data_IF_624836269931
#
_entry.id   IF_624836269931
#
_cell.length_a   1.000
_cell.length_b   1.000
_cell.length_c   1.000
_cell.angle_alpha   90.00
_cell.angle_beta   90.00
_cell.angle_gamma   90.00
#
_symmetry.space_group_name_H-M   'P 1'
#
loop_
_entity.id
_entity.type
_entity.pdbx_description
1 polymer ?
#
# COMPACT_ATOMS: atom_id res chain seq x y z
N UNK A 1 -15.23 -6.41 25.01
CA UNK A 1 -14.71 -7.01 23.42
C UNK A 1 -13.55 -7.76 23.70
N UNK A 2 -13.20 -8.77 23.14
CA UNK A 2 -12.73 -9.84 23.37
C UNK A 2 -10.97 -9.58 23.20
N UNK A 3 -10.17 -9.20 23.46
CA UNK A 3 -8.79 -9.27 23.09
C UNK A 3 -7.89 -10.20 22.69
N UNK A 4 -7.20 -10.33 21.84
CA UNK A 4 -6.62 -11.65 21.37
C UNK A 4 -4.93 -11.70 21.58
N UNK A 5 -4.12 -11.82 22.64
CA UNK A 5 -3.35 -11.82 23.16
C UNK A 5 -2.04 -12.65 22.37
N UNK A 6 -2.56 -13.96 21.99
CA UNK A 6 -1.88 -14.95 21.59
C UNK A 6 -1.70 -15.01 19.99
N UNK A 7 -1.67 -13.04 19.37
CA UNK A 7 -1.06 -13.35 17.98
C UNK A 7 -0.17 -13.26 17.56
N UNK A 8 0.05 -14.64 16.51
CA UNK A 8 0.88 -15.38 16.13
C UNK A 8 1.73 -13.96 15.07
N UNK A 9 3.23 -14.38 14.86
CA UNK A 9 4.07 -13.74 13.55
C UNK A 9 3.69 -13.52 12.77
N UNK A 10 2.66 -13.31 12.12
CA UNK A 10 1.76 -13.32 10.90
C UNK A 10 1.25 -12.62 10.26
N UNK A 11 1.54 -12.04 8.75
CA UNK A 11 0.75 -11.14 8.06
C UNK A 11 -0.25 -11.52 7.26
N UNK A 12 -1.21 -10.72 7.12
CA UNK A 12 -2.03 -11.41 6.19
C UNK A 12 -2.16 -9.73 5.20
N UNK A 13 -1.89 -10.36 3.87
CA UNK A 13 -1.99 -9.56 2.68
C UNK A 13 -3.98 -9.64 2.36
N UNK A 14 -4.19 -8.57 2.04
CA UNK A 14 -5.68 -8.40 2.02
C UNK A 14 -5.93 -7.35 0.75
N UNK A 15 -6.35 -7.72 0.21
CA UNK A 15 -6.28 -7.26 -1.96
C UNK A 15 -6.88 -8.28 -2.87
N UNK A 16 -7.44 -7.79 -3.71
CA UNK A 16 -7.89 -8.10 -5.13
C UNK A 16 -7.17 -7.96 -6.09
N UNK A 17 -6.09 -7.48 -5.86
CA UNK A 17 -5.50 -7.05 -7.19
C UNK A 17 -3.63 -8.18 -6.75
N UNK A 18 -3.65 -9.14 -7.76
CA UNK A 18 -2.98 -10.12 -7.51
C UNK A 18 -1.12 -9.63 -7.78
N UNK A 19 -1.05 -7.99 -8.37
CA UNK A 19 0.16 -7.65 -8.78
C UNK A 19 0.44 -6.92 -7.36
N UNK A 20 -0.08 -6.10 -6.90
CA UNK A 20 -0.25 -6.08 -5.64
C UNK A 20 0.39 -7.02 -4.57
N UNK A 21 -0.49 -8.22 -4.25
CA UNK A 21 -0.19 -8.86 -3.56
C UNK A 21 1.05 -9.59 -3.95
N UNK A 22 1.61 -9.82 -5.00
CA UNK A 22 2.64 -10.34 -5.40
C UNK A 22 3.95 -9.68 -4.72
N UNK A 23 3.75 -8.01 -4.95
CA UNK A 23 5.22 -6.95 -4.69
C UNK A 23 5.27 -6.98 -3.35
N UNK A 24 3.76 -6.90 -2.53
CA UNK A 24 4.20 -6.96 -1.47
C UNK A 24 4.59 -8.16 -0.50
N UNK A 25 4.44 -9.34 -1.17
CA UNK A 25 4.91 -11.00 -0.58
C UNK A 25 6.16 -10.92 -0.84
N UNK A 26 6.72 -10.42 -1.79
CA UNK A 26 8.29 -10.78 -2.24
C UNK A 26 9.12 -9.65 -1.62
N UNK A 27 8.44 -8.22 -1.27
CA UNK A 27 8.71 -7.80 -0.38
C UNK A 27 9.45 -7.63 1.15
N UNK A 28 8.31 -8.41 1.80
CA UNK A 28 8.08 -8.97 2.95
C UNK A 28 9.30 -10.43 3.34
N UNK A 29 9.13 -10.64 2.32
CA UNK A 29 9.64 -12.41 2.23
C UNK A 29 11.57 -12.10 2.17
N UNK A 30 11.55 -10.98 0.92
CA UNK A 30 12.78 -11.15 1.33
C UNK A 30 14.00 -9.75 1.96
N UNK A 31 12.51 -8.76 3.08
CA UNK A 31 13.44 -8.60 4.11
C UNK A 31 14.03 -8.52 5.27
N UNK A 32 15.47 -8.74 5.07
CA UNK A 32 16.28 -9.13 6.78
C UNK A 32 15.66 -8.52 7.72
N UNK A 33 14.36 -7.60 7.87
CA UNK A 33 14.20 -6.95 8.94
C UNK A 33 12.71 -7.85 9.27
N UNK A 34 12.12 -8.69 8.57
CA UNK A 34 10.83 -9.41 8.77
C UNK A 34 11.25 -10.88 8.57
N UNK A 35 12.23 -11.16 9.65
CA UNK A 35 12.38 -12.37 9.64
C UNK A 35 11.40 -13.57 10.18
N UNK A 36 11.20 -14.78 9.65
CA UNK A 36 9.93 -15.66 10.39
C UNK A 36 8.63 -14.91 10.63
N UNK A 37 8.30 -13.87 9.60
CA UNK A 37 6.82 -13.46 9.41
C UNK A 37 6.09 -14.93 8.37
N UNK A 38 5.11 -15.89 9.07
CA UNK A 38 4.36 -16.04 8.08
C UNK A 38 3.36 -15.18 7.17
N UNK A 39 3.75 -15.39 5.75
CA UNK A 39 2.76 -14.05 4.83
C UNK A 39 1.64 -15.21 4.94
N UNK A 40 0.32 -14.48 4.75
CA UNK A 40 -0.90 -14.90 3.94
C UNK A 40 -1.31 -14.12 2.98
N UNK A 41 -1.80 -15.05 1.88
CA UNK A 41 -2.23 -14.69 0.78
C UNK A 41 -3.90 -14.98 0.19
N UNK A 42 -4.38 -14.23 -0.14
CA UNK A 42 -6.07 -14.74 -0.24
C UNK A 42 -6.15 -15.66 -0.89
N UNK A 43 -5.46 -16.45 -1.82
CA UNK A 43 -5.39 -17.53 -2.43
C UNK A 43 -4.05 -17.96 -2.97
N UNK A 44 -4.06 -19.20 -3.79
CA UNK A 44 -2.40 -19.20 -4.80
C UNK A 44 -2.44 -18.32 -5.45
N UNK A 45 -2.09 -16.98 -5.64
CA UNK A 45 -1.62 -16.05 -6.31
C UNK A 45 -0.56 -16.47 -7.47
N UNK A 46 -0.53 -18.04 -7.85
CA UNK A 46 0.33 -17.99 -9.23
C UNK A 46 -0.69 -18.92 -10.09
N UNK A 47 -1.70 -19.67 -9.47
CA UNK A 47 -2.49 -20.59 -9.67
C UNK A 47 -4.14 -20.13 -10.13
N UNK A 48 -4.38 -19.23 -8.91
CA UNK A 48 -6.09 -18.32 -9.15
C UNK A 48 -5.77 -17.13 -8.92
N UNK A 49 -6.82 -16.43 -9.88
CA UNK A 49 -7.41 -15.09 -9.48
C UNK A 49 -7.94 -14.64 -7.97
N UNK A 50 -7.62 -13.67 -7.67
CA UNK A 50 -7.89 -13.58 -6.33
C UNK A 50 -9.73 -13.39 -6.09
N UNK A 51 -10.64 -13.64 -5.64
CA UNK A 51 -11.91 -13.02 -5.49
C UNK A 51 -12.47 -12.86 -3.83
N UNK A 52 -13.96 -11.91 -4.20
CA UNK A 52 -14.22 -11.16 -3.18
C UNK A 52 -14.32 -12.32 -1.73
N UNK A 53 -14.72 -13.65 -2.04
CA UNK A 53 -15.28 -15.34 -1.21
C UNK A 53 -13.53 -15.46 -0.22
N UNK A 54 -12.58 -15.09 -1.72
CA UNK A 54 -11.31 -15.74 -0.42
C UNK A 54 -10.62 -14.24 0.54
N UNK A 55 -11.29 -13.24 0.25
CA UNK A 55 -10.94 -12.49 1.13
C UNK A 55 -11.90 -12.39 2.51
N UNK A 56 -13.07 -12.85 2.20
CA UNK A 56 -14.14 -13.42 2.96
C UNK A 56 -14.11 -14.43 4.07
N UNK A 57 -13.29 -15.42 3.49
CA UNK A 57 -13.11 -16.79 4.14
C UNK A 57 -11.77 -16.08 4.93
N UNK A 58 -10.98 -15.40 4.38
CA UNK A 58 -10.16 -15.09 5.31
C UNK A 58 -10.35 -14.30 6.87
N UNK A 59 -11.42 -13.67 7.11
CA UNK A 59 -11.84 -12.38 7.68
C UNK A 59 -11.28 -13.29 9.35
N UNK A 60 -11.77 -14.49 9.77
CA UNK A 60 -11.63 -14.83 10.98
C UNK A 60 -10.49 -15.05 10.94
N UNK A 61 -10.13 -15.67 10.37
CA UNK A 61 -8.08 -15.84 10.51
C UNK A 61 -7.17 -14.73 10.63
N UNK A 62 -7.57 -13.62 10.51
CA UNK A 62 -6.97 -12.45 10.82
C UNK A 62 -6.87 -12.22 12.04
N UNK A 63 -7.88 -12.71 13.16
CA UNK A 63 -7.77 -12.52 14.61
C UNK A 63 -6.19 -13.33 15.09
N UNK A 64 -6.28 -13.99 14.27
CA UNK A 64 -4.74 -14.37 14.75
C UNK A 64 -3.42 -14.15 14.52
N UNK A 65 -3.28 -12.70 13.38
CA UNK A 65 -2.68 -12.30 12.97
C UNK A 65 -1.95 -10.96 13.63
N UNK A 66 -0.49 -10.43 13.71
CA UNK A 66 -0.22 -9.53 14.35
C UNK A 66 0.20 -7.98 13.22
N UNK A 67 -0.45 -8.07 11.88
CA UNK A 67 -0.24 -7.32 10.88
C UNK A 67 -1.07 -7.72 9.90
N UNK A 68 -2.12 -6.87 9.75
CA UNK A 68 -3.00 -6.75 8.24
C UNK A 68 -2.24 -5.35 7.18
N UNK A 69 -2.34 -6.23 5.88
CA UNK A 69 -2.05 -4.90 4.99
C UNK A 69 -3.07 -5.30 4.04
N UNK A 70 -4.23 -4.21 4.22
CA UNK A 70 -5.60 -4.03 3.22
C UNK A 70 -5.17 -2.89 1.94
N UNK A 71 -5.51 -3.48 0.96
CA UNK A 71 -5.98 -2.15 -0.09
C UNK A 71 -7.42 -1.75 0.02
N UNK A 72 -7.25 -0.63 0.00
CA UNK A 72 -8.22 0.61 0.19
C UNK A 72 -7.92 1.86 -1.01
N UNK A 73 -7.54 1.04 -2.32
CA UNK A 73 -7.47 1.91 -3.12
C UNK A 73 -9.50 2.14 -3.34
N UNK A 74 -10.06 3.47 -4.28
CA UNK A 74 -11.05 3.35 -4.50
C UNK A 74 -11.75 2.24 -5.48
N UNK A 75 -11.01 1.50 -6.09
CA UNK A 75 -11.72 0.37 -6.98
C UNK A 75 -11.48 -0.69 -6.49
N UNK A 76 -11.17 -0.77 -5.53
CA UNK A 76 -11.31 -2.44 -4.91
C UNK A 76 -11.96 -2.47 -3.36
N UNK A 77 -12.11 -1.01 -3.03
CA UNK A 77 -12.91 -0.50 -1.59
C UNK A 77 -14.55 -1.20 -1.67
N UNK A 78 -14.96 -0.49 -1.97
CA UNK A 78 -16.20 -1.10 -2.40
C UNK A 78 -16.78 -2.89 -2.50
N UNK A 79 -15.96 -3.18 -3.20
CA UNK A 79 -16.16 -4.93 -3.29
C UNK A 79 -15.91 -5.31 -2.05
N UNK A 80 -14.68 -4.78 -1.96
CA UNK A 80 -14.57 -5.55 -0.47
C UNK A 80 -15.29 -4.86 0.74
N UNK A 81 -15.95 -3.84 0.75
CA UNK A 81 -16.65 -3.44 2.75
C UNK A 81 -16.95 -4.52 3.14
N UNK A 82 -17.99 -4.99 2.94
CA UNK A 82 -18.71 -6.56 3.64
C UNK A 82 -17.33 -7.43 4.59
N UNK A 83 -16.37 -7.48 3.38
CA UNK A 83 -15.00 -8.64 4.67
C UNK A 83 -14.20 -7.61 5.20
N UNK A 84 -14.36 -6.25 4.68
CA UNK A 84 -13.76 -5.38 5.98
C UNK A 84 -14.03 -4.82 7.21
N UNK A 85 -15.22 -4.70 6.79
CA UNK A 85 -16.51 -4.88 8.17
C UNK A 85 -16.19 -5.84 8.98
N UNK A 86 -16.26 -7.14 8.23
CA UNK A 86 -15.93 -8.53 9.39
C UNK A 86 -14.31 -7.86 9.73
N UNK A 87 -13.70 -7.60 9.51
CA UNK A 87 -12.17 -8.17 9.49
C UNK A 87 -11.90 -6.94 10.71
N UNK A 88 -12.36 -5.83 10.37
CA UNK A 88 -12.14 -4.93 11.11
C UNK A 88 -13.16 -4.79 12.65
N UNK A 89 -14.41 -5.60 12.34
CA UNK A 89 -15.02 -6.44 13.72
C UNK A 89 -14.50 -7.51 14.43
N UNK A 90 -13.80 -8.32 14.02
CA UNK A 90 -13.27 -9.31 14.63
C UNK A 90 -11.85 -8.33 15.21
N UNK A 91 -11.33 -7.12 15.07
CA UNK A 91 -9.94 -6.75 15.17
C UNK A 91 -9.83 -5.84 16.18
N UNK A 92 -10.91 -5.15 16.08
CA UNK A 92 -11.32 -3.78 17.07
C UNK A 92 -10.97 -3.54 18.00
N UNK A 93 -10.82 -4.59 19.26
CA UNK A 93 -10.42 -4.30 20.72
C UNK A 93 -9.07 -4.28 20.38
N UNK A 94 -7.92 -4.38 19.48
CA UNK A 94 -6.36 -4.99 19.16
C UNK A 94 -6.13 -3.99 18.40
N UNK A 95 -7.17 -3.08 17.71
CA UNK A 95 -5.46 -2.31 16.72
C UNK A 95 -5.30 -1.38 17.44
N UNK A 96 -3.89 -1.18 16.43
CA UNK A 96 -2.59 -0.33 17.42
C UNK A 96 -2.00 -0.91 18.89
N UNK A 97 -2.40 -2.12 19.25
CA UNK A 97 -1.93 -2.95 20.58
C UNK A 97 -1.26 -4.21 20.20
N UNK A 98 -2.31 -4.95 19.68
CA UNK A 98 -1.53 -5.91 19.17
C UNK A 98 -2.32 -6.63 18.27
N UNK A 99 -2.60 -6.10 17.57
CA UNK A 99 -2.86 -6.15 15.62
C UNK A 99 -2.60 -4.81 15.08
N UNK A 100 -1.69 -4.38 14.12
CA UNK A 100 -1.58 -3.31 13.29
C UNK A 100 -1.69 -3.05 11.95
N UNK A 101 -2.90 -2.13 11.38
CA UNK A 101 -3.16 -2.12 9.99
C UNK A 101 -2.24 -1.42 9.27
N UNK A 102 -1.57 -1.46 8.09
CA UNK A 102 -1.11 -0.66 7.10
C UNK A 102 -2.27 -0.54 6.17
N UNK A 103 -2.43 0.88 5.63
CA UNK A 103 -3.46 0.53 4.00
C UNK A 103 -2.29 1.15 3.06
N UNK A 104 -2.88 0.27 1.57
CA UNK A 104 -2.58 0.48 0.57
C UNK A 104 -3.20 1.64 -0.01
N UNK A 105 -3.11 2.60 -0.16
CA UNK A 105 -4.42 2.91 -1.30
C UNK A 105 -3.67 4.23 -2.42
N UNK A 106 -5.05 4.44 -3.50
CA UNK A 106 -5.02 5.77 -3.86
C UNK A 106 -5.16 6.76 -3.26
N UNK A 107 -4.78 8.07 -3.81
CA UNK A 107 -4.91 9.71 -3.46
C UNK A 107 -6.63 9.75 -3.62
N UNK A 108 -7.08 11.40 -3.31
CA UNK A 108 -8.14 12.10 -3.29
C UNK A 108 -8.20 12.22 -4.87
N UNK A 109 -9.47 11.95 -5.16
CA UNK A 109 -9.92 11.85 -6.62
C UNK A 109 -9.54 13.37 -6.96
N UNK A 110 -9.81 14.02 -6.45
CA UNK A 110 -9.39 16.14 -6.77
C UNK A 110 -7.64 16.08 -6.83
N UNK A 111 -7.17 15.60 -6.12
CA UNK A 111 -5.92 15.60 -6.26
C UNK A 111 -5.04 16.36 -7.67
N UNK A 112 -5.60 16.12 -8.64
CA UNK A 112 -5.18 16.59 -10.39
C UNK A 112 -6.21 17.44 -10.81
N UNK A 113 -7.13 18.06 -9.72
CA UNK A 113 -8.26 18.93 -10.75
C UNK A 113 -7.73 19.96 -10.19
N UNK A 114 -8.55 20.94 -10.77
CA UNK A 114 -8.14 22.55 -10.74
C UNK A 114 -8.25 22.60 -9.43
N UNK A 115 -7.43 22.69 -8.33
CA UNK A 115 -7.62 23.41 -6.95
C UNK A 115 -7.01 22.24 -6.03
N UNK A 116 -6.78 21.37 -6.82
CA UNK A 116 -6.65 19.98 -5.40
C UNK A 116 -5.42 20.43 -4.94
N UNK A 117 -5.11 19.94 -3.49
CA UNK A 117 -4.42 20.67 -3.03
C UNK A 117 -3.77 18.85 -1.77
N UNK A 118 -2.20 18.92 -1.13
CA UNK A 118 -2.07 17.90 -0.15
C UNK A 118 -3.07 18.03 0.42
N UNK A 119 -3.69 18.60 1.14
CA UNK A 119 -4.66 18.97 2.09
C UNK A 119 -5.75 18.20 2.09
N UNK A 120 -5.89 17.93 0.45
CA UNK A 120 -6.92 17.02 0.69
C UNK A 120 -7.23 14.82 0.77
N UNK A 121 -5.63 14.85 1.54
CA UNK A 121 -5.46 13.61 1.73
C UNK A 121 -6.01 13.46 3.33
N UNK A 122 -6.19 14.53 4.22
CA UNK A 122 -6.44 15.07 5.51
C UNK A 122 -7.94 14.20 5.83
N UNK A 123 -8.86 14.48 4.69
CA UNK A 123 -10.17 13.98 4.80
C UNK A 123 -9.89 12.54 4.86
N UNK A 124 -9.43 11.99 3.67
CA UNK A 124 -9.23 10.76 3.29
C UNK A 124 -8.58 10.08 3.96
N UNK A 125 -7.39 10.55 5.00
CA UNK A 125 -6.73 10.25 6.09
C UNK A 125 -7.97 9.91 7.16
N UNK A 126 -8.68 10.88 7.40
CA UNK A 126 -9.47 11.25 8.49
C UNK A 126 -10.68 10.04 8.64
N UNK A 127 -10.94 9.95 7.49
CA UNK A 127 -12.14 8.40 7.26
C UNK A 127 -11.89 7.35 7.38
N UNK A 128 -10.11 7.01 6.43
CA UNK A 128 -9.55 5.56 6.78
C UNK A 128 -9.22 5.22 8.22
N UNK A 129 -8.76 6.34 9.03
CA UNK A 129 -8.55 6.30 10.61
C UNK A 129 -9.58 5.96 11.20
N UNK A 130 -10.83 6.39 10.94
CA UNK A 130 -12.13 5.98 11.47
C UNK A 130 -12.60 4.57 11.63
N UNK A 131 -12.28 4.18 10.10
CA UNK A 131 -13.17 2.92 9.48
C UNK A 131 -12.19 1.72 9.76
N UNK A 132 -10.72 2.00 10.18
CA UNK A 132 -10.02 1.05 9.52
C UNK A 132 -8.85 1.17 10.79
N UNK A 133 -8.53 2.02 11.61
CA UNK A 133 -7.72 2.15 12.70
C UNK A 133 -5.94 1.96 12.36
N UNK A 134 -5.31 2.27 10.82
CA UNK A 134 -4.34 2.32 10.37
C UNK A 134 -3.23 2.57 11.57
N UNK A 135 -2.50 2.32 11.06
CA UNK A 135 -1.15 2.43 11.87
C UNK A 135 0.13 3.44 10.72
N UNK A 136 -0.57 2.90 9.71
CA UNK A 136 0.61 3.92 8.17
C UNK A 136 -0.57 3.84 7.77
N UNK A 137 -0.17 4.65 6.44
CA UNK A 137 -1.20 4.41 5.18
C UNK A 137 0.18 5.43 4.23
N UNK A 138 0.49 4.29 2.75
CA UNK A 138 0.70 4.36 1.75
C UNK A 138 -0.06 4.93 0.79
N UNK A 139 0.12 5.88 0.13
CA UNK A 139 -0.55 6.55 -1.04
C UNK A 139 0.43 6.05 -2.36
N UNK A 140 -0.12 4.96 -3.03
CA UNK A 140 0.76 4.36 -4.28
C UNK A 140 0.60 5.47 -6.04
N UNK A 141 1.43 5.94 -6.22
CA UNK A 141 1.07 7.24 -6.99
C UNK A 141 0.63 5.92 -8.69
N UNK A 142 1.43 4.60 -8.55
CA UNK A 142 1.08 3.70 -9.62
C UNK A 142 -0.44 3.56 -9.54
N UNK A 143 -1.38 3.84 -8.83
CA UNK A 143 -2.97 3.22 -8.80
C UNK A 143 -3.24 4.27 -8.54
N UNK A 144 -3.01 5.44 -8.89
CA UNK A 144 -4.01 6.63 -8.91
C UNK A 144 -3.98 6.93 -10.18
N UNK A 145 -5.35 7.11 -10.65
CA UNK A 145 -5.36 7.60 -11.96
C UNK A 145 -6.45 8.97 -11.89
N UNK A 146 -6.23 9.83 -12.60
CA UNK A 146 -6.58 11.64 -12.52
C UNK A 146 -8.54 11.22 -13.45
N UNK A 147 -9.26 11.62 -12.87
CA UNK A 147 -10.53 11.88 -13.83
C UNK A 147 -10.39 11.45 -15.27
N UNK A 148 -9.50 12.57 -16.03
CA UNK A 148 -9.23 12.42 -17.20
C UNK A 148 -8.72 10.78 -18.22
N UNK A 149 -7.84 10.17 -17.12
CA UNK A 149 -6.77 9.24 -17.34
C UNK A 149 -8.12 7.77 -16.63
N UNK A 150 -8.97 8.04 -15.92
CA UNK A 150 -9.99 7.00 -15.83
C UNK A 150 -11.42 6.89 -17.09
N UNK A 151 -10.96 8.29 -17.22
CA UNK A 151 -12.48 8.12 -18.51
C UNK A 151 -11.61 7.48 -20.08
N UNK A 152 -10.29 7.68 -19.95
CA UNK A 152 -9.91 7.43 -20.83
C UNK A 152 -9.96 5.54 -21.24
N UNK A 153 -9.77 4.80 -19.96
CA UNK A 153 -9.59 3.26 -19.80
C UNK A 153 -11.13 3.00 -20.46
N UNK A 154 -12.15 3.60 -20.27
CA UNK A 154 -13.78 2.94 -21.00
C UNK A 154 -14.43 2.65 -19.99
N UNK A 155 -15.40 1.94 -20.31
CA UNK A 155 -16.77 1.67 -19.49
C UNK A 155 -16.71 0.37 -18.79
N UNK A 156 -15.74 -0.45 -19.33
CA UNK A 156 -15.29 -1.43 -18.39
C UNK A 156 -14.50 -1.41 -17.00
N UNK A 157 -13.91 -0.37 -16.71
CA UNK A 157 -13.58 0.07 -15.72
C UNK A 157 -14.07 -0.30 -14.68
N UNK A 158 -15.53 -0.89 -14.13
CA UNK A 158 -15.53 -0.87 -12.91
C UNK A 158 -15.45 -2.67 -12.78
N UNK A 159 -15.28 -3.42 -13.84
CA UNK A 159 -15.05 -4.94 -13.62
C UNK A 159 -13.84 -6.03 -13.21
N UNK A 160 -12.72 -4.76 -13.82
CA UNK A 160 -11.01 -4.86 -13.80
C UNK A 160 -10.07 -4.27 -13.62
N UNK A 161 -9.23 -4.56 -12.76
CA UNK A 161 -8.17 -3.63 -11.74
C UNK A 161 -7.21 -2.99 -12.97
N UNK A 162 -6.75 -2.01 -12.91
CA UNK A 162 -6.02 -1.46 -13.93
C UNK A 162 -4.53 -2.12 -14.04
N UNK A 163 -3.92 -2.81 -14.96
CA UNK A 163 -2.77 -3.05 -14.89
C UNK A 163 -1.48 -1.71 -15.69
N UNK A 164 -2.18 -1.20 -16.44
CA UNK A 164 -1.50 0.30 -16.94
C UNK A 164 -0.94 1.21 -15.83
N UNK A 165 -0.03 1.61 -16.13
CA UNK A 165 0.57 3.12 -15.31
C UNK A 165 -0.26 4.26 -15.68
N UNK A 166 -0.70 5.20 -14.87
CA UNK A 166 -1.02 6.07 -15.03
C UNK A 166 -0.38 7.23 -16.28
N UNK A 167 -0.97 7.64 -17.13
CA UNK A 167 -0.22 8.29 -18.18
C UNK A 167 0.82 9.50 -18.17
N UNK A 168 0.26 10.21 -16.53
CA UNK A 168 1.08 11.30 -16.51
C UNK A 168 2.48 10.37 -15.65
N UNK A 169 2.97 9.32 -15.74
CA UNK A 169 3.95 8.77 -15.23
C UNK A 169 4.64 8.33 -16.44
N UNK A 170 3.55 7.73 -17.72
CA UNK A 170 4.80 6.93 -18.70
C UNK A 170 6.01 7.78 -18.96
N UNK A 171 5.95 9.15 -18.93
CA UNK A 171 7.31 9.63 -19.61
C UNK A 171 8.52 9.40 -18.74
N UNK A 172 8.47 8.76 -17.25
CA UNK A 172 9.64 8.21 -16.70
C UNK A 172 9.64 6.92 -16.49
N UNK A 173 9.11 5.76 -17.36
CA UNK A 173 9.20 5.12 -17.62
C UNK A 173 9.58 4.07 -18.82
N UNK A 174 9.39 5.64 -19.96
CA UNK A 174 9.88 4.85 -21.73
C UNK A 174 10.90 4.22 -21.81
N UNK A 175 12.03 4.37 -20.98
CA UNK A 175 13.29 3.34 -20.95
C UNK A 175 12.83 1.82 -20.72
N UNK A 176 11.61 1.62 -19.90
CA UNK A 176 11.27 -0.04 -19.75
C UNK A 176 10.54 -0.83 -21.12
N UNK A 177 10.35 -0.27 -22.09
CA UNK A 177 9.52 -0.68 -23.25
C UNK A 177 8.34 0.28 -23.68
N UNK A 178 7.64 0.25 -24.60
CA UNK A 178 5.91 0.21 -25.43
C UNK A 178 5.08 -0.79 -24.66
N UNK A 179 4.14 -0.01 -23.70
CA UNK A 179 3.45 -0.77 -23.22
C UNK A 179 3.72 -1.16 -22.04
N UNK A 180 4.12 -0.34 -20.74
CA UNK A 180 4.91 -0.78 -19.34
C UNK A 180 3.42 -1.16 -18.46
N UNK A 181 3.56 -2.06 -17.82
CA UNK A 181 2.89 -2.30 -16.77
C UNK A 181 2.82 -2.17 -15.54
N UNK A 182 1.80 -1.91 -14.60
CA UNK A 182 2.50 -1.59 -13.05
C UNK A 182 2.76 -2.73 -12.26
N UNK A 183 2.75 -3.91 -13.08
CA UNK A 183 3.62 -5.17 -12.59
C UNK A 183 5.30 -5.18 -13.20
N UNK A 184 5.49 -4.64 -14.21
CA UNK A 184 6.82 -4.52 -14.60
C UNK A 184 7.56 -3.37 -14.10
N UNK A 185 6.97 -2.29 -13.74
CA UNK A 185 7.64 -1.34 -12.46
C UNK A 185 7.62 -1.61 -11.12
N UNK A 186 7.24 -2.46 -10.35
CA UNK A 186 7.46 -2.98 -9.31
C UNK A 186 8.36 -4.00 -9.78
N UNK A 187 8.30 -5.54 -10.52
CA UNK A 187 9.19 -5.91 -10.46
C UNK A 187 10.81 -5.45 -10.88
N UNK A 188 10.83 -3.75 -11.45
CA UNK A 188 12.24 -3.44 -11.63
C UNK A 188 12.49 -3.63 -10.56
N UNK A 189 11.52 -2.33 -9.70
CA UNK A 189 11.77 -1.44 -8.49
C UNK A 189 12.25 -2.68 -7.52
N UNK A 190 11.55 -3.37 -7.41
CA UNK A 190 12.32 -4.77 -6.65
C UNK A 190 13.38 -5.48 -6.85
N UNK A 191 14.39 -5.11 -8.15
CA UNK A 191 15.38 -5.76 -8.33
C UNK A 191 15.18 -7.07 -8.69
N UNK A 192 14.38 -7.50 -9.37
CA UNK A 192 13.83 -9.36 -9.71
C UNK A 192 15.03 -9.66 -10.77
N UNK A 193 15.72 -10.90 -10.68
CA UNK A 193 16.13 -11.59 -11.36
C UNK A 193 17.64 -10.91 -10.80
N UNK A 194 18.09 -10.20 -10.26
CA UNK A 194 19.14 -9.59 -9.62
C UNK A 194 19.63 -10.78 -8.71
N UNK A 195 21.21 -10.94 -9.14
CA UNK A 195 22.10 -11.80 -8.14
C UNK A 195 21.69 -11.58 -6.80
N UNK A 196 21.47 -12.27 -5.95
CA UNK A 196 20.90 -11.88 -4.38
C UNK A 196 22.12 -10.92 -3.78
N UNK A 197 23.78 -11.30 -3.71
CA UNK A 197 24.93 -10.25 -3.41
C UNK A 197 24.57 -8.88 -4.08
N UNK A 198 23.74 -8.43 -5.05
CA UNK A 198 23.71 -7.71 -5.72
C UNK A 198 22.51 -6.59 -5.67
N UNK A 199 21.35 -7.88 -5.58
CA UNK A 199 19.81 -7.27 -5.34
C UNK A 199 19.47 -6.09 -4.26
N UNK A 200 20.32 -5.77 -3.09
CA UNK A 200 19.83 -4.93 -2.21
C UNK A 200 20.35 -3.54 -2.62
N UNK A 201 21.82 -3.96 -3.22
CA UNK A 201 22.54 -2.38 -3.56
C UNK A 201 21.03 -2.11 -4.98
N UNK A 202 21.30 -3.04 -6.09
CA UNK A 202 20.21 -2.39 -6.98
C UNK A 202 19.13 -2.28 -6.46
N UNK A 203 18.25 -2.65 -5.87
CA UNK A 203 16.75 -2.15 -5.34
C UNK A 203 17.10 -0.89 -4.59
N UNK A 204 18.30 -0.25 -4.09
CA UNK A 204 18.76 1.35 -3.07
C UNK A 204 18.65 1.79 -4.45
N UNK A 205 19.50 1.62 -5.54
CA UNK A 205 19.94 2.35 -6.58
C UNK A 205 18.75 2.87 -7.21
N UNK A 206 17.53 1.88 -7.63
CA UNK A 206 16.37 1.90 -8.55
C UNK A 206 15.72 2.90 -7.71
N UNK A 207 15.51 2.19 -6.62
CA UNK A 207 14.58 3.89 -5.39
C UNK A 207 14.71 4.51 -5.36
N UNK A 208 16.39 4.89 -5.64
CA UNK A 208 17.06 6.37 -5.72
C UNK A 208 16.54 7.16 -6.64
N UNK A 209 16.48 6.41 -7.72
CA UNK A 209 15.52 6.75 -9.21
C UNK A 209 14.58 6.97 -9.33
N UNK A 210 13.02 6.48 -8.66
CA UNK A 210 11.98 6.63 -8.36
C UNK A 210 11.85 7.88 -7.53
N UNK A 211 12.85 7.84 -6.49
CA UNK A 211 12.41 9.46 -5.90
C UNK A 211 12.90 10.33 -6.76
N UNK A 212 13.70 10.67 -7.29
CA UNK A 212 14.28 11.60 -8.55
C UNK A 212 12.82 11.82 -9.71
N UNK A 213 12.31 10.77 -10.01
CA UNK A 213 10.96 11.32 -10.70
C UNK A 213 10.19 11.34 -10.00
N UNK A 214 9.34 10.84 -9.03
CA UNK A 214 8.75 11.27 -7.91
C UNK A 214 8.89 12.84 -7.75
N UNK A 215 9.67 13.29 -7.14
CA UNK A 215 10.25 14.37 -6.89
C UNK A 215 10.29 15.63 -7.86
N UNK A 216 10.49 15.22 -9.30
CA UNK A 216 10.68 16.06 -10.18
C UNK A 216 8.71 16.22 -11.11
N UNK A 217 8.04 15.41 -10.76
CA UNK A 217 6.49 15.18 -11.00
C UNK A 217 6.27 15.97 -9.62
N UNK A 218 6.05 15.96 -8.42
CA UNK A 218 5.90 16.71 -7.24
C UNK A 218 5.92 18.43 -7.82
N UNK A 219 7.95 18.85 -8.33
CA UNK A 219 7.71 19.80 -8.43
C UNK A 219 7.23 20.94 -9.89
N UNK A 220 6.43 19.85 -10.45
CA UNK A 220 5.87 20.15 -11.60
C UNK A 220 4.27 20.29 -11.45
N UNK A 221 3.94 19.46 -10.85
CA UNK A 221 2.08 19.39 -10.51
C UNK A 221 1.68 19.94 -9.44
N UNK A 222 2.61 20.00 -8.46
CA UNK A 222 2.31 20.78 -7.14
C UNK A 222 3.51 22.03 -6.65
N UNK A 223 3.60 22.90 -7.31
CA UNK A 223 5.45 23.86 -7.02
C UNK A 223 5.34 24.42 -5.84
N UNK A 224 3.80 25.20 -5.62
CA UNK A 224 3.19 25.78 -4.01
C UNK A 224 3.79 24.72 -2.90
N UNK A 225 3.24 23.34 -2.53
CA UNK A 225 3.80 22.34 -1.90
C UNK A 225 4.01 21.28 -1.82
N UNK A 226 5.75 21.70 -3.15
CA UNK A 226 6.25 20.89 -3.23
C UNK A 226 7.22 20.19 -1.95
N UNK A 227 7.77 20.95 -1.32
CA UNK A 227 8.50 20.68 -0.16
C UNK A 227 7.68 19.79 0.87
N UNK A 228 6.59 20.03 0.92
CA UNK A 228 5.12 19.30 2.10
C UNK A 228 5.65 17.69 1.12
N UNK A 229 4.69 17.75 0.10
CA UNK A 229 4.44 16.64 -0.69
C UNK A 229 6.18 15.75 -0.11
N UNK A 230 7.11 16.14 -0.62
CA UNK A 230 8.53 15.56 -1.04
C UNK A 230 8.51 14.81 0.27
N UNK A 231 8.44 15.11 1.21
CA UNK A 231 8.34 14.46 2.55
C UNK A 231 7.75 13.34 3.07
N UNK A 232 6.38 12.90 2.08
CA UNK A 232 5.94 12.04 1.87
C UNK A 232 6.93 10.26 1.50
N UNK A 233 8.01 11.05 0.91
CA UNK A 233 9.09 9.61 -0.01
C UNK A 233 9.89 9.67 1.57
N UNK A 234 9.82 9.96 2.52
CA UNK A 234 10.99 9.98 3.71
C UNK A 234 9.78 8.85 4.64
N UNK A 235 10.92 8.46 5.67
CA UNK A 235 10.31 7.16 6.48
C UNK A 235 9.05 7.86 7.50
N UNK A 236 9.67 8.91 7.73
CA UNK A 236 8.24 9.57 8.68
C UNK A 236 6.90 10.21 8.13
N UNK A 237 7.20 10.29 6.81
CA UNK A 237 5.80 10.99 5.81
C UNK A 237 5.95 12.41 6.49
N UNK A 238 4.35 12.36 5.91
CA UNK A 238 3.83 13.94 6.04
C UNK A 238 3.01 13.86 6.94
N UNK A 239 3.18 14.80 7.55
CA UNK A 239 1.76 14.62 9.05
C UNK A 239 0.89 16.38 8.73
N UNK A 240 -0.78 16.00 8.72
CA UNK A 240 -1.10 17.05 8.76
C UNK A 240 -1.69 18.05 10.07
N UNK A 241 -2.28 18.52 9.87
CA UNK A 241 -2.14 19.77 10.98
C UNK A 241 -3.71 18.80 11.67
N UNK A 242 -3.71 18.59 12.73
CA UNK A 242 -4.76 17.84 13.38
C UNK A 242 -5.18 16.01 12.95
N UNK A 243 -4.64 15.99 12.09
CA UNK A 243 -4.75 14.54 11.77
C UNK A 243 -3.36 13.62 12.13
N UNK A 244 -3.39 12.32 12.71
CA UNK A 244 -2.50 11.65 13.59
C UNK A 244 -1.89 10.75 12.34
N UNK A 245 -2.63 10.12 11.30
CA UNK A 245 -2.04 9.22 9.97
C UNK A 245 -0.99 10.28 9.31
N UNK A 246 -0.27 9.49 8.87
CA UNK A 246 1.27 10.38 8.47
C UNK A 246 0.87 9.51 7.12
N UNK A 247 1.26 10.59 5.63
CA UNK A 247 1.26 10.42 4.69
C UNK A 247 2.69 9.59 4.24
N UNK A 248 2.34 7.99 3.73
CA UNK A 248 3.89 7.85 2.87
C UNK A 248 3.90 7.40 1.66
N UNK A 249 4.36 6.83 0.97
CA UNK A 249 4.35 7.20 -0.38
C UNK A 249 5.19 5.70 -0.67
N UNK A 250 4.00 4.58 -1.12
CA UNK A 250 4.58 3.51 -1.81
C UNK A 250 5.88 3.81 -2.69
N UNK A 251 6.56 2.77 -2.89
CA UNK A 251 7.25 1.55 -1.95
C UNK A 251 8.13 2.29 -0.42
N UNK A 252 8.12 3.76 -0.77
CA UNK A 252 9.89 3.88 0.59
C UNK A 252 9.25 3.76 1.55
N UNK A 253 10.10 2.59 2.32
CA UNK A 253 10.57 2.63 3.44
C UNK A 253 9.21 1.18 4.50
N UNK A 254 8.84 0.85 3.52
CA UNK A 254 7.24 0.19 3.70
C UNK A 254 7.98 -1.21 4.28
N UNK A 255 9.26 -1.58 4.13
CA UNK A 255 9.41 -2.94 4.44
C UNK A 255 10.17 -2.56 6.35
N UNK A 256 10.91 -1.15 6.21
CA UNK A 256 10.86 -0.74 7.86
C UNK A 256 9.96 -0.45 8.66
N UNK A 257 8.82 0.17 8.12
CA UNK A 257 7.65 0.71 8.72
C UNK A 257 6.77 -0.35 9.13
N UNK A 258 6.65 -1.58 8.43
CA UNK A 258 6.38 -3.12 8.78
C UNK A 258 7.04 -3.89 9.54
N UNK A 259 8.33 -4.08 9.50
CA UNK A 259 9.43 -4.38 10.51
C UNK A 259 9.01 -3.76 11.97
N UNK A 260 8.47 -2.10 11.76
CA UNK A 260 8.91 -1.93 13.11
C UNK A 260 7.33 -2.08 13.86
N UNK A 261 6.47 -2.23 12.94
CA UNK A 261 4.67 -2.25 13.41
C UNK A 261 4.73 -4.08 13.91
N UNK A 262 5.00 -5.27 13.16
CA UNK A 262 5.60 -6.42 13.98
C UNK A 262 6.24 -6.45 15.28
N UNK A 263 7.69 -5.76 15.50
CA UNK A 263 8.17 -5.38 16.88
C UNK A 263 7.44 -4.86 17.91
N UNK A 264 6.46 -4.11 17.20
CA UNK A 264 5.83 -3.61 18.30
C UNK A 264 4.67 -4.17 18.88
N UNK A 265 3.71 -5.06 18.17
CA UNK A 265 2.84 -6.37 18.25
C UNK A 265 3.67 -7.23 19.21
N UNK A 266 4.62 -7.28 18.70
CA UNK A 266 5.25 -8.67 19.76
C UNK A 266 5.95 -7.97 21.07
N UNK A 267 6.48 -6.84 21.05
CA UNK A 267 6.51 -6.19 22.50
C UNK A 267 5.82 -5.91 23.61
N UNK A 268 4.12 -5.43 23.01
CA UNK A 268 3.04 -5.23 23.91
C UNK A 268 2.72 -6.61 24.32
N UNK A 269 3.10 -8.09 23.66
CA UNK A 269 2.58 -8.77 24.56
C UNK A 269 3.40 -9.45 25.91
N UNK A 270 4.79 -9.01 25.44
CA UNK A 270 5.21 -9.26 26.97
C UNK A 270 5.69 -8.51 27.79
N UNK A 271 4.56 -6.84 27.96
CA UNK A 271 4.46 -6.22 28.76
C UNK A 271 3.10 -6.37 29.62
#
# INVERSE_FOLDING_TARGET
MLNYKDRKNRVHIITLDSVLAADVCERLKTSPKIHRAEIVLPTDIENSEIVVQDIDNLALETMASRLLIMDVRSHTLPRLQQAYNKIVGYNRADFNLYCYTVLIGDGPASLFEQGGDIDDFSELLARLRIDYSPAVFFYDPLLHYSHKEKLAMGIDRDNSIPQTIPHRLEKGFESQGEHITVEDVRRYFRAEGAPDDKKRAKKRRRLGRLAKLYRKKIAKEFPQVADEFVKCLQKSGYSFTGEALPLNTYPFYFEELVADLLEKAKTAVSS
#
